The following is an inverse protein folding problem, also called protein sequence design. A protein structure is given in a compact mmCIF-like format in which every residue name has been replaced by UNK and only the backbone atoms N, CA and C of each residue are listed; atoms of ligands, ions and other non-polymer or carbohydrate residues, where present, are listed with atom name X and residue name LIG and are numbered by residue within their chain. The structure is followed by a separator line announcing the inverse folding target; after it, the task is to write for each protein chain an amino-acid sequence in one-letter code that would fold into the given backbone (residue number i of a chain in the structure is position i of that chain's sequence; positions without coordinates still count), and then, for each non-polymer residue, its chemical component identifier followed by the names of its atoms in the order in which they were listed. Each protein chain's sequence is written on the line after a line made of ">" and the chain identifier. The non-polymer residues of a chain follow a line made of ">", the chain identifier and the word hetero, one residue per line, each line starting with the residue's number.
data_IF_650927209189
#
_entry.id   IF_650927209189
#
_cell.length_a   1.000
_cell.length_b   1.000
_cell.length_c   1.000
_cell.angle_alpha   90.00
_cell.angle_beta   90.00
_cell.angle_gamma   90.00
#
_symmetry.space_group_name_H-M   'P 1'
#
loop_
_entity.id
_entity.type
_entity.pdbx_description
1 polymer ?
#
# COMPACT_ATOMS: atom_id res chain seq x y z
N UNK A 1 14.23 -42.68 15.16
CA UNK A 1 14.65 -41.79 14.57
C UNK A 1 14.34 -41.46 12.81
N UNK A 2 13.61 -40.12 13.21
CA UNK A 2 13.44 -39.63 11.65
C UNK A 2 12.98 -38.17 11.53
N UNK A 3 14.32 -37.50 11.41
CA UNK A 3 14.02 -36.03 11.83
C UNK A 3 13.35 -35.86 10.13
N UNK A 4 12.11 -34.88 10.63
CA UNK A 4 11.37 -33.85 9.71
C UNK A 4 12.37 -32.81 9.39
N UNK A 5 13.20 -32.83 7.67
CA UNK A 5 14.04 -31.73 7.99
C UNK A 5 13.00 -30.58 7.64
N UNK A 6 13.52 -29.30 7.92
CA UNK A 6 12.67 -28.04 7.38
C UNK A 6 12.60 -27.45 6.20
N UNK A 7 11.36 -26.92 5.89
CA UNK A 7 11.46 -26.86 3.73
C UNK A 7 11.92 -24.99 4.11
N UNK A 8 13.58 -24.73 3.81
CA UNK A 8 13.87 -23.40 4.02
C UNK A 8 12.96 -22.27 2.60
N UNK A 9 11.91 -21.54 3.33
CA UNK A 9 11.19 -20.78 2.36
C UNK A 9 12.40 -19.70 1.42
N UNK A 10 12.29 -19.64 0.77
CA UNK A 10 13.11 -18.65 -0.26
C UNK A 10 12.52 -17.29 -0.19
N UNK A 11 13.51 -16.57 0.26
CA UNK A 11 12.93 -15.37 0.85
C UNK A 11 12.63 -15.15 -0.78
N UNK A 12 11.66 -13.96 -1.03
CA UNK A 12 11.00 -13.67 -2.34
C UNK A 12 12.65 -12.86 -3.14
N UNK A 13 12.10 -12.69 -4.39
CA UNK A 13 13.44 -12.02 -4.99
C UNK A 13 13.70 -10.43 -4.69
N UNK A 14 14.61 -10.43 -4.90
CA UNK A 14 15.23 -8.49 -4.21
C UNK A 14 14.31 -7.81 -5.29
N UNK A 15 13.70 -6.80 -5.22
CA UNK A 15 12.97 -6.29 -6.84
C UNK A 15 13.99 -5.65 -7.36
N UNK A 16 13.90 -5.62 -8.74
CA UNK A 16 15.18 -5.17 -9.57
C UNK A 16 14.88 -4.09 -9.51
N UNK A 17 15.98 -2.66 -10.07
CA UNK A 17 16.40 -1.70 -9.50
C UNK A 17 15.26 -0.42 -10.42
N UNK A 18 14.77 -1.10 -11.36
CA UNK A 18 13.24 -0.63 -11.51
C UNK A 18 12.33 -0.88 -11.41
N UNK A 19 11.92 -1.83 -10.89
CA UNK A 19 10.34 -1.94 -9.85
C UNK A 19 10.75 -1.49 -8.43
N UNK A 20 11.80 -1.18 -7.89
CA UNK A 20 11.64 -0.16 -6.65
C UNK A 20 11.88 1.57 -7.27
N UNK A 21 12.28 2.32 -8.22
CA UNK A 21 12.33 3.38 -9.19
C UNK A 21 10.53 3.22 -9.54
N UNK A 22 9.48 2.29 -9.77
CA UNK A 22 8.13 2.17 -10.05
C UNK A 22 7.79 2.20 -8.89
N UNK A 23 7.89 1.22 -7.91
CA UNK A 23 7.21 1.47 -6.08
C UNK A 23 6.89 2.91 -6.11
N UNK A 24 8.29 3.44 -5.72
CA UNK A 24 8.72 5.05 -5.32
C UNK A 24 8.33 5.69 -5.83
N UNK A 25 7.38 6.09 -7.38
CA UNK A 25 7.47 6.77 -7.83
C UNK A 25 5.37 6.45 -7.81
N UNK A 26 5.24 5.40 -7.56
CA UNK A 26 3.49 5.01 -8.00
C UNK A 26 2.91 5.83 -5.83
N UNK A 27 3.90 5.43 -4.82
CA UNK A 27 3.84 6.12 -3.91
C UNK A 27 4.14 7.88 -3.93
N UNK A 28 4.59 8.32 -4.65
CA UNK A 28 5.04 9.51 -4.75
C UNK A 28 3.30 10.21 -6.05
N UNK A 29 3.21 9.33 -7.04
CA UNK A 29 2.26 9.78 -7.06
C UNK A 29 0.89 9.64 -6.78
N UNK A 30 0.89 8.25 -5.53
CA UNK A 30 -0.63 8.31 -4.28
C UNK A 30 -0.85 9.87 -3.04
N UNK A 31 0.79 10.23 -2.92
CA UNK A 31 0.97 11.43 -1.83
C UNK A 31 0.40 12.75 -2.22
N UNK A 32 0.34 12.99 -3.87
CA UNK A 32 0.26 13.81 -4.66
C UNK A 32 -1.22 13.72 -4.19
N UNK A 33 -1.70 12.76 -4.65
CA UNK A 33 -3.23 12.85 -5.07
C UNK A 33 -4.08 12.67 -3.64
N UNK A 34 -3.87 12.07 -2.55
CA UNK A 34 -4.49 12.43 -1.38
C UNK A 34 -4.50 13.72 -0.57
N UNK A 35 -3.50 14.21 -1.31
CA UNK A 35 -3.86 15.89 -0.94
C UNK A 35 -4.70 16.61 -1.77
N UNK A 36 -5.43 16.13 -2.93
CA UNK A 36 -6.85 16.76 -3.46
C UNK A 36 -7.61 16.32 -3.79
N UNK A 37 -7.68 15.00 -3.40
CA UNK A 37 -8.58 13.64 -3.42
C UNK A 37 -10.19 13.78 -2.84
N UNK A 38 -9.90 14.97 -1.31
CA UNK A 38 -10.89 15.29 -0.66
C UNK A 38 -11.60 15.94 -1.36
N UNK A 39 -10.97 16.93 -2.10
CA UNK A 39 -12.02 18.21 -2.42
C UNK A 39 -12.35 17.53 -4.27
N UNK A 40 -11.29 17.14 -5.04
CA UNK A 40 -11.54 16.93 -6.17
C UNK A 40 -12.44 15.58 -6.49
N UNK A 41 -12.53 14.95 -5.55
CA UNK A 41 -12.50 13.38 -5.42
C UNK A 41 -11.28 12.47 -6.22
N UNK A 42 -11.40 10.90 -6.19
CA UNK A 42 -10.90 9.75 -7.41
C UNK A 42 -11.37 10.46 -8.56
N UNK A 43 -10.86 10.68 -9.36
CA UNK A 43 -11.38 11.09 -10.40
C UNK A 43 -10.06 11.10 -11.24
N UNK A 44 -9.95 10.00 -12.97
CA UNK A 44 -9.10 10.37 -13.69
C UNK A 44 -8.26 11.55 -13.67
N UNK A 45 -8.84 12.85 -13.48
CA UNK A 45 -8.57 13.93 -13.67
C UNK A 45 -7.74 14.47 -13.23
N UNK A 46 -8.27 14.21 -11.46
CA UNK A 46 -7.06 13.95 -10.18
C UNK A 46 -5.71 13.57 -10.55
N UNK A 47 -5.84 12.19 -10.88
CA UNK A 47 -4.96 11.23 -10.79
C UNK A 47 -3.32 11.63 -12.21
N UNK A 48 -4.29 12.15 -13.45
CA UNK A 48 -3.40 12.78 -14.06
C UNK A 48 -2.45 14.30 -13.54
N UNK A 49 -3.81 14.99 -12.33
CA UNK A 49 -2.78 16.21 -11.64
C UNK A 49 -1.66 15.80 -11.10
N UNK A 50 -2.08 14.77 -10.34
CA UNK A 50 -1.11 14.34 -9.03
C UNK A 50 0.12 13.53 -9.48
N UNK A 51 -0.21 12.71 -10.60
CA UNK A 51 1.05 12.11 -11.55
C UNK A 51 2.08 13.47 -12.43
N UNK A 52 1.60 14.30 -13.11
CA UNK A 52 2.19 15.46 -12.72
C UNK A 52 3.13 16.28 -11.94
N UNK A 53 2.38 16.71 -10.76
CA UNK A 53 3.42 16.95 -9.80
C UNK A 53 4.29 16.05 -9.10
N UNK A 54 3.76 14.97 -9.39
CA UNK A 54 5.07 13.60 -9.20
C UNK A 54 6.13 13.05 -10.01
N UNK A 55 6.28 13.79 -10.88
CA UNK A 55 7.13 13.66 -12.31
C UNK A 55 6.82 12.57 -12.72
N UNK A 56 5.18 11.84 -12.81
CA UNK A 56 5.09 11.17 -13.78
C UNK A 56 4.32 11.08 -14.94
N UNK A 57 4.82 11.02 -16.35
CA UNK A 57 4.50 11.53 -17.66
C UNK A 57 2.82 10.35 -17.59
N UNK A 58 2.16 10.39 -18.74
CA UNK A 58 1.09 9.62 -19.46
C UNK A 58 1.40 8.13 -19.48
N UNK A 59 2.58 7.59 -19.98
CA UNK A 59 2.98 6.78 -20.03
C UNK A 59 3.23 5.68 -18.75
N UNK A 60 3.88 6.18 -17.70
CA UNK A 60 4.59 5.87 -16.56
C UNK A 60 2.75 5.38 -15.83
N UNK A 61 1.88 7.01 -16.00
CA UNK A 61 0.91 6.14 -15.23
C UNK A 61 -0.02 5.66 -15.61
N UNK A 62 0.00 5.43 -16.64
CA UNK A 62 -0.77 4.60 -17.42
C UNK A 62 -0.08 2.91 -17.06
N UNK A 63 1.28 2.85 -17.22
CA UNK A 63 2.31 1.49 -16.41
C UNK A 63 2.04 1.15 -14.98
N UNK A 64 1.70 1.99 -13.98
CA UNK A 64 1.37 2.48 -12.64
C UNK A 64 0.20 1.95 -12.34
N UNK A 65 -1.03 2.18 -13.05
CA UNK A 65 -2.35 2.19 -12.69
C UNK A 65 -2.96 2.29 -13.56
N UNK A 66 -2.89 0.70 -14.82
CA UNK A 66 -3.30 0.46 -15.36
C UNK A 66 -4.76 0.40 -15.60
N UNK A 67 -5.55 0.63 -14.39
CA UNK A 67 -7.37 0.59 -14.24
C UNK A 67 -7.79 2.21 -13.84
N UNK A 68 -6.69 3.22 -14.37
CA UNK A 68 -6.59 4.42 -13.61
C UNK A 68 -6.85 4.65 -12.66
N UNK A 69 -7.78 5.48 -12.30
CA UNK A 69 -7.83 5.30 -10.44
C UNK A 69 -8.48 4.68 -10.09
N UNK A 70 -9.58 3.42 -10.21
CA UNK A 70 -9.09 2.36 -9.54
C UNK A 70 -8.35 1.89 -9.14
N UNK A 71 -7.24 1.71 -9.70
CA UNK A 71 -5.92 1.30 -9.06
C UNK A 71 -5.04 1.87 -8.28
N UNK A 72 -5.23 3.46 -8.54
CA UNK A 72 -4.75 4.09 -7.24
C UNK A 72 -5.78 3.84 -6.06
N UNK A 73 -7.19 4.13 -5.81
CA UNK A 73 -7.91 3.54 -4.65
C UNK A 73 -7.25 2.16 -4.18
N UNK A 74 -7.57 0.77 -4.77
CA UNK A 74 -7.00 -0.63 -4.53
C UNK A 74 -5.25 -0.28 -4.10
N UNK A 75 -4.69 0.92 -4.59
CA UNK A 75 -3.00 0.84 -4.14
C UNK A 75 -3.27 1.49 -2.83
N UNK A 76 -3.99 2.46 -2.54
CA UNK A 76 -4.17 3.30 -1.79
C UNK A 76 -5.24 2.54 -0.07
N UNK A 77 -5.97 1.56 -0.61
CA UNK A 77 -5.89 0.72 0.26
C UNK A 77 -5.06 -0.30 0.96
N UNK A 78 -4.54 -0.86 -0.02
CA UNK A 78 -3.33 -1.53 0.19
C UNK A 78 -2.30 -0.80 1.42
N UNK A 79 -2.10 0.29 1.04
CA UNK A 79 -0.96 0.55 2.06
C UNK A 79 -1.14 1.21 3.00
N UNK A 80 -2.66 1.49 3.29
CA UNK A 80 -3.31 1.47 4.57
C UNK A 80 -3.32 0.13 5.56
N UNK A 81 -3.55 -0.73 4.46
CA UNK A 81 -3.19 -1.92 5.81
C UNK A 81 -2.29 -2.67 5.75
N UNK A 82 -0.98 -2.25 4.60
CA UNK A 82 0.47 -2.06 5.33
C UNK A 82 1.08 -1.56 6.73
N UNK A 83 0.26 -0.22 6.54
CA UNK A 83 0.64 0.54 7.46
C UNK A 83 -0.09 -0.15 8.80
N UNK A 84 -1.06 -0.71 9.01
CA UNK A 84 -2.11 -1.16 10.41
C UNK A 84 -1.19 -2.27 10.21
N UNK A 85 -0.94 -3.07 9.67
CA UNK A 85 -0.06 -4.31 10.34
C UNK A 85 1.06 -4.02 10.74
N UNK A 86 1.65 -3.11 10.15
CA UNK A 86 2.83 -2.35 10.99
C UNK A 86 2.62 -2.36 12.40
N UNK A 87 1.86 -1.03 12.52
CA UNK A 87 1.20 -0.55 13.85
C UNK A 87 0.78 -1.57 14.65
N UNK A 88 -0.17 -2.76 14.22
CA UNK A 88 -0.17 -3.41 14.57
C UNK A 88 0.84 -4.87 15.68
N UNK A 89 1.83 -4.50 14.33
CA UNK A 89 3.04 -5.70 14.77
C UNK A 89 3.70 -4.88 15.96
N UNK A 90 4.12 -3.80 16.21
CA UNK A 90 4.05 -3.29 17.54
C UNK A 90 3.66 -3.29 18.68
N UNK A 91 2.85 -3.71 18.40
CA UNK A 91 1.76 -4.06 19.83
C UNK A 91 1.61 -5.57 20.51
N UNK A 92 2.04 -5.70 21.89
CA UNK A 92 1.26 -6.89 22.31
C UNK A 92 -0.09 -7.18 22.09
N UNK A 93 -0.25 -8.21 21.70
CA UNK A 93 -1.88 -8.58 21.04
C UNK A 93 -1.84 -9.85 21.98
N UNK A 94 -0.82 -10.63 22.32
CA UNK A 94 -1.54 -12.05 23.31
C UNK A 94 -1.71 -11.61 24.88
N UNK A 95 -1.74 -10.65 24.91
CA UNK A 95 -2.57 -10.67 26.53
C UNK A 95 -3.66 -10.05 26.45
N UNK A 96 -4.38 -9.99 25.16
CA UNK A 96 -5.80 -9.68 24.76
C UNK A 96 -6.39 -10.74 24.55
N UNK A 97 -8.22 -10.76 24.21
CA UNK A 97 -8.98 -11.59 24.06
C UNK A 97 -8.99 -10.84 22.77
N UNK A 98 -9.84 -12.29 21.46
CA UNK A 98 -9.64 -12.21 20.52
C UNK A 98 -10.64 -11.10 19.83
N UNK A 99 -11.94 -10.76 20.59
CA UNK A 99 -12.67 -9.99 19.95
C UNK A 99 -12.28 -8.70 20.56
N UNK A 100 -10.87 -8.42 21.38
CA UNK A 100 -10.70 -7.05 21.73
C UNK A 100 -9.22 -6.19 20.64
N UNK A 101 -8.27 -7.95 20.13
CA UNK A 101 -8.08 -7.48 19.17
C UNK A 101 -8.06 -7.31 17.59
N UNK A 102 -9.79 -7.66 17.07
CA UNK A 102 -10.62 -7.07 16.45
C UNK A 102 -11.04 -6.03 15.83
N UNK A 103 -11.58 -5.55 17.35
CA UNK A 103 -11.92 -4.17 17.34
C UNK A 103 -11.01 -3.24 17.50
N UNK A 104 -9.46 -3.90 17.99
CA UNK A 104 -8.39 -2.46 17.70
C UNK A 104 -7.61 -2.37 16.84
N UNK A 105 -7.59 -3.96 15.91
CA UNK A 105 -7.61 -3.88 14.49
C UNK A 105 -7.95 -2.99 13.80
N UNK A 106 -9.58 -2.92 13.53
CA UNK A 106 -10.53 -2.22 12.67
C UNK A 106 -10.49 -1.06 13.00
N UNK A 107 -10.65 -0.27 14.33
CA UNK A 107 -10.13 0.91 14.98
C UNK A 107 -8.70 1.56 14.38
N UNK A 108 -7.86 0.89 14.17
CA UNK A 108 -6.42 0.91 14.04
C UNK A 108 -6.47 1.25 12.73
N UNK A 109 -7.25 0.53 11.81
CA UNK A 109 -7.13 0.87 10.10
C UNK A 109 -7.92 1.74 10.07
N UNK A 110 -9.41 2.33 10.82
CA UNK A 110 -9.61 3.36 10.59
C UNK A 110 -9.15 4.77 10.74
N UNK A 111 -8.24 4.66 11.72
CA UNK A 111 -7.58 6.09 12.31
C UNK A 111 -6.31 5.83 11.34
N UNK A 112 -5.76 5.35 10.36
CA UNK A 112 -4.87 5.71 9.49
C UNK A 112 -4.94 6.65 8.29
#
# INVERSE_FOLDING_TARGET
>A
MTEKTPRKRKAAPKPEAGEQADAALKKAVLKEALKDAAFDGFTDAMLAKAGKKAGADKDALARLFPAGVSSLVEYFSTSIDEAMEEKLGALDLSKRKIRERIKLAVLTRLAL
#
